data_IF_739750310248
#
_entry.id   IF_739750310248
#
_cell.length_a   1.000
_cell.length_b   1.000
_cell.length_c   1.000
_cell.angle_alpha   90.00
_cell.angle_beta   90.00
_cell.angle_gamma   90.00
#
_symmetry.space_group_name_H-M   'P 1'
#
loop_
_entity.id
_entity.type
_entity.pdbx_description
1 polymer ?
#
# COMPACT_ATOMS: atom_id res chain seq x y z
N UNK A 1 -23.86 13.30 -37.55
CA UNK A 1 -23.71 13.97 -36.46
C UNK A 1 -22.60 14.42 -36.01
N UNK A 2 -22.37 15.50 -36.24
CA UNK A 2 -21.31 16.55 -35.45
C UNK A 2 -21.39 16.50 -34.33
N UNK A 3 -20.06 15.87 -33.64
CA UNK A 3 -19.97 16.08 -31.99
C UNK A 3 -19.60 17.40 -31.35
N UNK A 4 -19.88 17.98 -30.82
CA UNK A 4 -19.77 18.99 -30.11
C UNK A 4 -18.38 19.12 -29.22
N UNK A 5 -17.24 19.27 -29.72
CA UNK A 5 -16.30 19.60 -29.12
C UNK A 5 -16.00 20.68 -28.16
N UNK A 6 -16.36 21.02 -26.34
CA UNK A 6 -16.14 21.89 -26.37
C UNK A 6 -15.39 23.13 -25.53
N UNK A 7 -14.15 22.48 -26.64
CA UNK A 7 -12.65 23.22 -26.96
C UNK A 7 -12.26 23.19 -27.98
N UNK A 8 -11.29 23.89 -28.34
CA UNK A 8 -10.46 24.03 -29.33
C UNK A 8 -9.64 22.72 -30.01
N UNK A 9 -10.32 22.09 -30.47
CA UNK A 9 -9.21 20.63 -31.09
C UNK A 9 -8.56 20.68 -32.11
N UNK A 10 -7.80 20.94 -32.69
CA UNK A 10 -7.13 21.32 -33.92
C UNK A 10 -7.11 19.38 -35.00
N UNK A 11 -6.28 19.77 -35.75
CA UNK A 11 -6.04 18.72 -36.63
C UNK A 11 -4.66 18.33 -36.11
N UNK A 12 -4.50 17.01 -35.80
CA UNK A 12 -3.61 16.22 -35.09
C UNK A 12 -2.92 14.70 -35.49
N UNK A 13 -1.77 15.17 -35.93
CA UNK A 13 -0.89 13.89 -36.79
C UNK A 13 -0.91 12.40 -35.60
N UNK A 14 -1.40 11.44 -36.17
CA UNK A 14 -1.06 10.45 -35.33
C UNK A 14 0.03 9.60 -35.94
N UNK A 15 1.41 9.15 -35.48
CA UNK A 15 2.54 7.86 -35.87
C UNK A 15 2.09 7.25 -35.37
N UNK A 16 2.24 6.04 -35.64
CA UNK A 16 1.48 4.52 -35.37
C UNK A 16 2.27 3.63 -36.21
N UNK A 17 2.33 2.80 -36.38
CA UNK A 17 3.49 1.31 -36.74
C UNK A 17 1.91 0.45 -37.35
N UNK A 18 2.39 0.45 -38.83
CA UNK A 18 1.12 -0.51 -38.90
C UNK A 18 0.62 -1.74 -38.46
N UNK A 19 1.00 -2.50 -37.81
CA UNK A 19 0.65 -3.44 -37.22
C UNK A 19 -0.44 -3.44 -36.18
N UNK A 20 -0.04 -2.29 -35.24
CA UNK A 20 -0.98 -1.71 -34.19
C UNK A 20 -2.68 -2.04 -34.49
N UNK A 21 -3.26 -2.36 -33.32
CA UNK A 21 -4.83 -2.99 -33.61
C UNK A 21 -5.72 -1.31 -34.07
N UNK A 22 -6.82 -1.35 -34.72
CA UNK A 22 -7.47 -0.05 -33.82
C UNK A 22 -8.05 -0.04 -32.78
N UNK A 23 -8.27 -0.84 -32.07
CA UNK A 23 -8.42 -0.19 -30.74
C UNK A 23 -7.18 0.24 -29.70
N UNK A 24 -6.44 -0.19 -30.03
CA UNK A 24 -5.00 0.66 -29.45
C UNK A 24 -4.73 2.32 -30.02
N UNK A 25 -5.25 2.38 -31.40
CA UNK A 25 -5.30 3.79 -31.86
C UNK A 25 -6.53 4.56 -31.47
N UNK A 26 -7.69 4.04 -30.90
CA UNK A 26 -8.72 4.59 -30.24
C UNK A 26 -8.17 4.58 -29.31
N UNK A 27 -7.78 4.54 -28.28
CA UNK A 27 -6.93 4.38 -26.92
C UNK A 27 -6.01 6.17 -27.12
N UNK A 28 -4.94 5.49 -28.05
CA UNK A 28 -4.15 6.97 -28.11
C UNK A 28 -4.93 8.46 -28.53
N UNK A 29 -5.80 8.54 -29.70
CA UNK A 29 -7.06 9.56 -29.58
C UNK A 29 -7.67 9.46 -28.37
N UNK A 30 -8.20 8.74 -27.61
CA UNK A 30 -8.76 9.43 -25.71
C UNK A 30 -7.81 9.84 -25.32
N UNK A 31 -6.52 9.39 -25.33
CA UNK A 31 -5.51 9.91 -24.53
C UNK A 31 -5.22 11.31 -24.73
N UNK A 32 -5.21 11.60 -26.05
CA UNK A 32 -5.10 12.91 -26.52
C UNK A 32 -5.98 13.86 -26.71
N UNK A 33 -6.91 13.44 -26.79
CA UNK A 33 -8.51 14.45 -26.46
C UNK A 33 -8.41 14.66 -24.62
N UNK A 34 -7.96 13.98 -24.16
CA UNK A 34 -8.06 14.04 -22.96
C UNK A 34 -6.95 15.35 -22.25
N UNK A 35 -5.39 15.16 -22.91
CA UNK A 35 -4.44 16.17 -22.85
C UNK A 35 -5.01 17.76 -23.35
N UNK A 36 -5.62 17.77 -23.89
CA UNK A 36 -6.11 18.81 -25.04
C UNK A 36 -6.99 19.70 -24.33
N UNK A 37 -8.02 18.81 -23.94
CA UNK A 37 -9.07 19.07 -22.83
C UNK A 37 -8.89 19.51 -21.41
N UNK A 38 -7.26 18.97 -20.87
CA UNK A 38 -6.97 19.49 -19.81
C UNK A 38 -5.84 21.09 -19.79
N UNK A 39 -5.36 21.06 -20.97
CA UNK A 39 -4.81 22.58 -21.76
C UNK A 39 -5.95 23.56 -22.12
N UNK A 40 -6.96 23.10 -22.23
CA UNK A 40 -8.28 23.70 -22.46
C UNK A 40 -9.09 24.49 -21.14
N UNK A 41 -9.00 23.42 -20.06
CA UNK A 41 -9.49 23.55 -18.56
C UNK A 41 -10.97 22.73 -19.03
N UNK A 42 -11.29 22.46 -19.59
CA UNK A 42 -12.39 21.63 -20.06
C UNK A 42 -13.11 20.64 -18.92
N UNK A 43 -11.67 19.47 -18.59
CA UNK A 43 -11.84 18.42 -17.83
C UNK A 43 -12.90 17.42 -18.24
N UNK A 44 -13.09 17.15 -19.39
CA UNK A 44 -13.61 16.12 -20.15
C UNK A 44 -12.70 15.06 -20.49
N UNK A 45 -13.21 13.86 -21.03
CA UNK A 45 -12.80 12.35 -21.61
C UNK A 45 -13.99 12.48 -22.86
N UNK A 46 -13.12 11.46 -23.44
CA UNK A 46 -14.13 11.08 -24.86
C UNK A 46 -13.57 9.64 -24.38
N UNK A 47 -14.92 8.97 -25.13
CA UNK A 47 -15.58 7.43 -25.05
C UNK A 47 -15.79 7.02 -26.34
N UNK A 48 -14.86 6.60 -26.90
CA UNK A 48 -14.94 6.30 -28.54
C UNK A 48 -15.56 5.07 -29.16
N UNK A 49 -16.61 5.02 -29.82
CA UNK A 49 -17.47 4.32 -29.92
C UNK A 49 -17.60 3.34 -31.38
N UNK A 50 -16.91 4.99 -32.03
CA UNK A 50 -16.95 4.13 -33.59
C UNK A 50 -15.66 4.96 -33.82
N UNK A 51 -14.60 3.99 -34.71
CA UNK A 51 -13.54 5.14 -35.60
C UNK A 51 -14.18 4.43 -36.97
N UNK A 52 -13.68 4.56 -37.98
CA UNK A 52 -13.94 4.75 -39.60
C UNK A 52 -12.94 5.68 -40.37
N UNK A 53 -12.25 5.22 -41.46
CA UNK A 53 -11.72 5.75 -42.48
C UNK A 53 -12.33 7.02 -43.63
N UNK A 54 -12.06 8.41 -43.20
CA UNK A 54 -13.04 9.62 -44.03
C UNK A 54 -13.05 8.96 -45.74
N UNK A 55 -12.29 8.12 -46.30
CA UNK A 55 -12.39 7.48 -47.61
C UNK A 55 -13.59 6.71 -47.80
N UNK A 56 -13.94 5.89 -46.67
CA UNK A 56 -15.48 4.75 -46.55
C UNK A 56 -15.69 5.23 -45.48
N UNK A 57 -16.20 6.47 -45.25
CA UNK A 57 -17.53 6.88 -43.81
C UNK A 57 -18.85 5.68 -44.05
N UNK A 58 -18.72 4.73 -45.09
CA UNK A 58 -19.67 3.75 -44.30
C UNK A 58 -19.64 2.64 -44.00
N UNK A 59 -18.73 2.33 -43.61
CA UNK A 59 -18.12 1.27 -42.45
C UNK A 59 -17.02 1.67 -41.22
N UNK A 60 -17.70 1.35 -40.06
CA UNK A 60 -17.06 0.94 -39.06
C UNK A 60 -16.02 0.43 -39.30
N UNK A 61 -14.67 0.66 -38.42
CA UNK A 61 -13.97 -0.52 -38.57
C UNK A 61 -14.17 -1.08 -37.16
N UNK A 62 -13.30 -2.64 -37.59
CA UNK A 62 -13.44 -3.56 -36.39
C UNK A 62 -12.18 -3.27 -34.93
N UNK A 63 -12.22 -3.02 -34.17
CA UNK A 63 -11.05 -2.89 -33.21
C UNK A 63 -9.72 -3.84 -33.21
N UNK A 64 -10.15 -4.97 -33.54
CA UNK A 64 -9.21 -6.09 -33.26
C UNK A 64 -8.52 -5.96 -34.98
N UNK A 65 -9.28 -5.86 -36.03
CA UNK A 65 -7.94 -5.30 -37.17
C UNK A 65 -7.10 -4.10 -36.85
N UNK A 66 -5.79 -4.82 -37.66
CA UNK A 66 -4.96 -4.26 -37.81
C UNK A 66 -4.42 -2.78 -38.70
N UNK A 67 -4.44 -1.65 -38.25
CA UNK A 67 -4.31 -0.10 -38.85
C UNK A 67 -4.12 -0.37 -40.58
N UNK A 68 -2.77 -1.43 -40.62
CA UNK A 68 -2.45 -1.76 -42.30
C UNK A 68 -3.66 -1.89 -43.59
N UNK A 69 -4.83 -2.73 -42.51
CA UNK A 69 -5.90 -3.21 -43.34
C UNK A 69 -6.72 -2.32 -44.10
N UNK A 70 -6.51 -1.09 -42.98
CA UNK A 70 -7.59 0.09 -43.24
C UNK A 70 -7.06 1.27 -43.96
N UNK A 71 -5.68 1.34 -43.55
CA UNK A 71 -5.32 3.00 -43.75
C UNK A 71 -3.73 3.13 -44.42
N UNK A 72 -3.66 3.68 -45.66
CA UNK A 72 -2.47 4.20 -45.92
C UNK A 72 -1.96 5.18 -45.40
N UNK A 73 -0.33 5.68 -45.22
CA UNK A 73 0.07 6.92 -44.78
C UNK A 73 -0.46 8.17 -45.14
N UNK A 74 -0.77 8.90 -44.35
CA UNK A 74 -1.51 10.29 -44.71
C UNK A 74 -3.15 10.44 -44.72
N UNK A 75 -3.70 9.03 -44.78
CA UNK A 75 -5.43 9.27 -44.26
C UNK A 75 -5.53 9.52 -43.13
N UNK A 76 -7.07 10.22 -43.19
CA UNK A 76 -7.42 10.59 -42.08
C UNK A 76 -8.68 10.03 -41.79
N UNK A 77 -8.83 10.02 -40.28
CA UNK A 77 -10.16 8.72 -39.69
C UNK A 77 -10.86 9.74 -39.08
N UNK A 78 -11.99 9.49 -38.56
CA UNK A 78 -13.13 10.23 -37.79
C UNK A 78 -13.16 8.96 -36.64
N UNK A 79 -13.52 9.65 -35.79
CA UNK A 79 -14.43 9.02 -34.66
C UNK A 79 -15.59 9.63 -34.20
N UNK A 80 -16.47 8.56 -33.66
CA UNK A 80 -17.66 9.26 -32.84
C UNK A 80 -17.65 8.42 -31.61
N UNK A 81 -18.08 8.97 -30.59
CA UNK A 81 -17.99 8.76 -29.01
C UNK A 81 -19.18 9.62 -27.86
N UNK A 82 -18.61 9.05 -26.56
CA UNK A 82 -19.34 10.38 -25.76
C UNK A 82 -18.47 11.03 -24.93
N UNK A 83 -18.90 12.55 -24.92
CA UNK A 83 -18.05 13.22 -23.89
C UNK A 83 -18.26 13.33 -22.46
N UNK A 84 -17.54 12.90 -21.58
CA UNK A 84 -18.13 12.66 -20.02
C UNK A 84 -17.17 13.46 -19.33
N UNK A 85 -17.77 13.78 -18.38
CA UNK A 85 -17.04 14.61 -17.16
C UNK A 85 -15.46 13.89 -17.47
N UNK A 86 -14.48 14.60 -16.87
CA UNK A 86 -13.38 13.64 -16.35
C UNK A 86 -13.52 13.70 -14.74
N UNK A 87 -12.98 12.21 -14.68
CA UNK A 87 -12.85 11.28 -13.36
C UNK A 87 -11.19 11.55 -12.94
N UNK A 88 -10.81 12.31 -11.97
CA UNK A 88 -9.08 12.05 -11.65
C UNK A 88 -8.81 11.09 -12.02
N UNK A 89 -8.03 10.73 -12.87
CA UNK A 89 -7.09 9.27 -13.24
C UNK A 89 -6.44 9.53 -11.96
N UNK A 90 -6.20 8.44 -11.09
CA UNK A 90 -5.28 8.22 -10.43
C UNK A 90 -4.17 8.38 -10.88
N UNK A 91 -2.96 8.32 -10.37
CA UNK A 91 -1.71 8.94 -11.44
C UNK A 91 -0.80 7.64 -11.72
N UNK A 92 -0.12 7.37 -12.91
CA UNK A 92 0.39 5.89 -13.09
C UNK A 92 0.84 5.77 -11.70
N UNK A 93 0.89 4.47 -11.35
CA UNK A 93 1.37 3.82 -9.88
C UNK A 93 2.93 4.14 -10.01
N UNK A 94 3.45 4.64 -9.08
CA UNK A 94 5.00 4.36 -8.69
C UNK A 94 6.17 3.53 -9.12
N UNK A 95 7.16 3.64 -9.38
CA UNK A 95 7.79 2.37 -9.13
C UNK A 95 8.05 2.12 -7.63
N UNK A 96 7.76 0.94 -7.48
CA UNK A 96 7.93 0.21 -6.25
C UNK A 96 9.13 0.90 -5.42
N UNK A 97 10.66 0.77 -6.16
CA UNK A 97 11.50 1.50 -5.18
C UNK A 97 11.19 3.08 -4.33
N UNK A 98 9.75 4.24 -5.35
CA UNK A 98 9.60 5.32 -5.18
C UNK A 98 8.70 5.29 -4.51
N UNK A 99 7.91 4.07 -3.86
CA UNK A 99 6.95 3.63 -2.97
C UNK A 99 7.29 3.74 -1.76
N UNK A 100 6.50 4.34 -0.89
CA UNK A 100 6.20 4.49 0.45
C UNK A 100 6.34 3.45 1.39
N UNK A 101 7.09 2.75 1.75
CA UNK A 101 7.49 1.25 2.32
C UNK A 101 6.14 1.54 3.79
N UNK A 102 5.75 0.19 4.14
CA UNK A 102 4.60 0.06 4.88
C UNK A 102 5.06 -1.29 5.73
N UNK A 103 5.72 -1.20 6.47
CA UNK A 103 5.52 -2.18 7.17
C UNK A 103 4.70 -2.83 8.48
N UNK A 104 4.14 -3.48 8.90
CA UNK A 104 2.93 -4.71 9.80
C UNK A 104 3.87 -4.69 10.89
N UNK A 105 3.59 -4.55 12.20
CA UNK A 105 4.16 -4.84 13.57
C UNK A 105 3.11 -5.86 13.99
N UNK A 106 3.54 -7.06 14.20
CA UNK A 106 2.53 -8.00 14.87
C UNK A 106 2.98 -8.25 15.85
N UNK A 107 2.54 -9.59 16.65
CA UNK A 107 3.13 -10.34 17.99
C UNK A 107 2.05 -10.04 19.13
N UNK A 108 1.73 -10.76 19.59
CA UNK A 108 1.38 -11.23 21.40
C UNK A 108 1.11 -9.97 22.05
N UNK A 109 0.26 -10.00 22.67
CA UNK A 109 -0.35 -9.09 24.02
C UNK A 109 1.20 -9.39 24.80
N UNK A 110 2.18 -8.03 25.47
CA UNK A 110 3.54 -8.54 26.41
C UNK A 110 4.66 -8.75 25.57
N UNK A 111 4.47 -8.90 23.96
CA UNK A 111 5.78 -9.63 23.52
C UNK A 111 6.79 -8.29 23.67
N UNK A 112 6.23 -6.72 23.88
CA UNK A 112 7.19 -6.01 24.08
C UNK A 112 7.10 -4.66 22.48
N UNK A 113 5.70 -5.10 21.60
CA UNK A 113 5.45 -3.96 21.19
C UNK A 113 5.74 -2.40 21.08
N UNK A 114 4.50 -2.36 22.08
CA UNK A 114 4.95 -0.66 22.13
C UNK A 114 5.99 -0.29 22.90
N UNK A 115 7.10 -1.34 23.60
CA UNK A 115 8.29 -0.76 24.00
C UNK A 115 9.23 -0.59 22.99
N UNK A 116 9.45 -1.25 21.88
CA UNK A 116 9.97 -1.32 21.02
C UNK A 116 9.66 -0.06 19.87
N UNK A 117 8.08 0.19 19.52
CA UNK A 117 7.85 1.36 19.57
C UNK A 117 8.25 2.60 19.84
N UNK A 118 8.17 2.78 21.33
CA UNK A 118 8.58 3.73 21.93
C UNK A 118 10.39 3.97 22.30
N UNK A 119 10.88 2.69 21.66
CA UNK A 119 12.55 2.84 21.58
C UNK A 119 12.80 3.36 20.48
N UNK A 120 11.81 3.69 19.61
CA UNK A 120 11.70 3.42 17.99
C UNK A 120 11.68 5.45 17.27
N UNK A 121 10.81 5.72 18.70
CA UNK A 121 10.41 7.22 18.43
C UNK A 121 11.32 8.12 19.43
N UNK A 122 11.82 7.64 20.19
CA UNK A 122 12.52 8.11 21.75
C UNK A 122 14.07 8.10 20.89
N UNK A 123 14.62 6.77 20.64
CA UNK A 123 16.41 6.86 20.75
C UNK A 123 16.60 6.43 19.25
N UNK A 124 15.63 6.78 18.13
CA UNK A 124 16.25 6.54 16.72
C UNK A 124 15.56 7.55 15.82
N UNK A 125 16.67 8.72 15.47
CA UNK A 125 16.66 9.97 14.44
C UNK A 125 17.00 9.52 13.23
N UNK A 126 17.51 8.62 12.42
CA UNK A 126 17.60 8.48 11.09
C UNK A 126 17.04 8.47 10.00
N UNK A 127 15.48 7.79 10.42
CA UNK A 127 14.29 8.35 9.40
C UNK A 127 13.30 8.46 10.10
N UNK A 128 12.27 9.37 9.28
CA UNK A 128 11.00 9.81 9.81
C UNK A 128 9.84 8.85 9.36
N UNK A 129 9.35 8.11 10.80
CA UNK A 129 8.86 6.93 10.66
C UNK A 129 7.14 7.25 11.00
N UNK A 130 5.84 7.15 10.42
CA UNK A 130 4.95 7.33 10.70
C UNK A 130 4.49 6.45 11.18
N UNK A 131 3.59 6.49 12.40
CA UNK A 131 3.19 4.65 13.78
C UNK A 131 1.94 4.89 13.26
N UNK A 132 0.77 3.94 13.03
CA UNK A 132 -0.56 3.96 13.36
C UNK A 132 -0.63 2.60 13.90
N UNK A 133 -1.26 2.71 15.48
CA UNK A 133 -1.89 1.82 16.24
C UNK A 133 -3.41 1.42 15.93
N UNK A 134 -3.26 0.39 15.73
CA UNK A 134 -4.69 -0.17 15.75
C UNK A 134 -5.71 -0.83 16.45
N UNK A 135 -4.89 -0.42 18.68
CA UNK A 135 -5.74 -1.14 19.24
C UNK A 135 -6.99 -0.63 19.49
N UNK A 136 -8.07 -1.15 20.02
CA UNK A 136 -9.00 -0.86 20.78
C UNK A 136 -8.46 -1.55 22.19
N UNK A 137 -8.94 -0.48 22.68
CA UNK A 137 -8.53 -0.39 24.23
C UNK A 137 -7.72 -0.88 25.21
N UNK A 138 -6.66 0.06 25.18
CA UNK A 138 -5.66 0.35 26.38
C UNK A 138 -5.17 1.68 26.09
N UNK A 139 -4.90 2.37 26.97
CA UNK A 139 -4.12 3.82 26.80
C UNK A 139 -2.45 3.57 26.66
N UNK A 140 -2.64 4.61 24.99
CA UNK A 140 -1.59 4.92 24.44
C UNK A 140 -0.18 4.85 24.74
N UNK A 141 0.87 4.87 23.62
CA UNK A 141 2.00 5.57 23.66
C UNK A 141 1.97 6.83 25.19
N UNK A 142 2.61 6.78 26.22
CA UNK A 142 2.47 7.49 27.12
C UNK A 142 2.27 8.97 26.43
N UNK A 143 1.12 9.52 26.92
CA UNK A 143 0.80 11.19 26.71
C UNK A 143 1.41 11.88 27.57
N UNK A 144 2.40 11.38 28.79
CA UNK A 144 3.82 12.26 28.98
C UNK A 144 4.11 12.97 27.91
N UNK A 145 4.76 12.08 26.86
CA UNK A 145 5.64 12.51 25.28
C UNK A 145 4.58 13.81 24.62
N UNK A 146 3.66 13.72 25.15
CA UNK A 146 2.80 14.68 23.46
C UNK A 146 2.75 16.19 24.62
N UNK A 147 2.41 16.00 25.94
CA UNK A 147 2.71 17.07 27.17
C UNK A 147 3.85 18.25 27.36
N UNK A 148 4.91 16.97 27.24
CA UNK A 148 6.24 17.78 27.27
C UNK A 148 7.17 18.76 26.27
N UNK A 149 6.17 19.69 25.91
CA UNK A 149 7.03 20.57 25.88
C UNK A 149 8.59 21.29 25.00
N UNK A 150 8.88 20.18 24.22
CA UNK A 150 10.29 20.45 23.45
C UNK A 150 10.02 20.15 22.32
N UNK A 151 9.98 20.73 21.72
CA UNK A 151 9.64 20.39 19.93
C UNK A 151 10.21 18.94 19.54
N UNK A 152 10.01 18.19 19.31
CA UNK A 152 10.20 16.83 18.26
C UNK A 152 9.61 17.19 17.27
N UNK A 153 10.28 17.70 16.33
CA UNK A 153 10.18 18.26 15.00
C UNK A 153 9.53 16.86 14.21
N UNK A 154 8.31 17.09 14.00
CA UNK A 154 7.75 16.13 12.81
C UNK A 154 7.56 14.79 13.36
N UNK A 155 7.04 14.22 14.33
CA UNK A 155 6.14 13.21 14.49
C UNK A 155 4.52 13.42 14.34
N UNK A 156 3.99 14.43 13.90
CA UNK A 156 1.91 14.75 14.28
C UNK A 156 1.83 13.80 13.01
N UNK A 157 1.25 12.98 13.42
CA UNK A 157 -0.29 12.57 13.45
C UNK A 157 -0.38 11.07 13.34
N UNK A 158 -0.77 11.01 15.22
CA UNK A 158 -1.30 9.64 15.72
C UNK A 158 -3.00 9.57 15.57
N UNK A 159 -3.48 8.87 14.47
CA UNK A 159 -4.89 9.10 14.05
C UNK A 159 -5.09 7.77 15.02
N UNK A 160 -6.23 8.56 15.99
CA UNK A 160 -6.80 7.65 17.20
C UNK A 160 -7.95 6.97 16.42
N UNK A 161 -8.33 5.87 16.07
CA UNK A 161 -9.50 5.62 15.55
C UNK A 161 -10.90 5.65 16.60
N UNK A 162 -11.96 5.93 16.42
CA UNK A 162 -13.50 5.86 17.27
C UNK A 162 -14.09 4.46 17.38
N UNK A 163 -14.38 4.30 18.62
CA UNK A 163 -14.79 3.18 19.51
C UNK A 163 -16.41 3.22 18.06
N UNK A 164 -16.18 1.70 17.38
CA UNK A 164 -17.53 1.44 17.07
C UNK A 164 -17.67 0.31 16.41
N UNK A 165 -17.57 -1.22 16.25
CA UNK A 165 -18.27 -2.45 15.92
C UNK A 165 -17.56 -2.71 14.68
N UNK A 166 -16.68 -4.15 14.49
CA UNK A 166 -15.77 -4.64 14.63
C UNK A 166 -15.24 -5.14 13.01
N UNK A 167 -15.47 -4.67 12.22
CA UNK A 167 -15.10 -5.53 10.98
C UNK A 167 -14.89 -4.46 9.56
N UNK A 168 -16.04 -3.59 9.41
CA UNK A 168 -16.03 -2.42 8.24
C UNK A 168 -15.61 -1.25 8.68
N UNK A 169 -15.66 -0.94 10.30
CA UNK A 169 -14.74 0.97 10.81
C UNK A 169 -13.58 0.27 10.64
N UNK A 170 -12.90 -0.54 11.18
CA UNK A 170 -11.62 -0.92 11.00
C UNK A 170 -10.77 -1.01 9.61
N UNK A 171 -11.16 -1.14 9.21
CA UNK A 171 -10.57 -1.34 7.72
C UNK A 171 -10.74 -0.11 7.12
N UNK A 172 -11.72 0.65 7.10
CA UNK A 172 -11.81 2.21 6.82
C UNK A 172 -10.91 2.99 7.52
N UNK A 173 -10.87 2.85 8.58
CA UNK A 173 -10.15 3.71 9.81
C UNK A 173 -8.85 3.47 9.51
N UNK A 174 -8.24 2.29 8.94
CA UNK A 174 -6.40 2.31 8.30
C UNK A 174 -6.74 2.89 7.14
N UNK A 175 -7.52 2.52 6.25
CA UNK A 175 -7.51 3.44 4.80
C UNK A 175 -7.31 4.98 5.06
N UNK A 176 -8.38 5.31 5.63
CA UNK A 176 -8.30 6.99 5.99
C UNK A 176 -7.07 7.28 6.72
N UNK A 177 -6.65 6.58 7.88
CA UNK A 177 -5.23 6.55 8.16
C UNK A 177 -4.03 6.44 7.17
N UNK A 178 -3.97 6.21 6.35
CA UNK A 178 -2.93 5.45 5.56
C UNK A 178 -2.97 6.86 4.41
N UNK A 179 -4.58 7.02 3.62
CA UNK A 179 -4.65 8.44 3.12
C UNK A 179 -4.67 9.58 3.58
N UNK A 180 -4.55 10.03 5.24
CA UNK A 180 -4.22 10.99 6.05
C UNK A 180 -2.66 11.37 5.84
N UNK A 181 -1.77 10.00 5.96
CA UNK A 181 -0.25 10.20 5.94
C UNK A 181 0.08 11.00 4.42
N UNK A 182 -0.75 10.41 3.28
CA UNK A 182 -0.12 10.62 1.87
C UNK A 182 -0.41 11.76 1.77
N UNK A 183 -1.50 12.37 1.96
CA UNK A 183 -2.39 13.94 1.93
C UNK A 183 -1.01 15.00 2.35
N UNK A 184 -0.40 14.60 3.68
CA UNK A 184 0.39 15.06 4.83
C UNK A 184 1.36 15.08 4.11
N UNK A 185 2.00 14.17 3.34
CA UNK A 185 3.26 14.15 2.50
C UNK A 185 3.07 14.82 1.29
N UNK A 186 1.72 14.97 0.30
CA UNK A 186 1.83 15.88 -0.42
C UNK A 186 1.55 17.49 -0.02
N UNK A 187 1.78 17.72 0.94
CA UNK A 187 1.59 18.90 1.09
C UNK A 187 3.10 19.21 1.56
N UNK A 188 4.24 18.70 1.57
CA UNK A 188 5.33 18.77 1.81
C UNK A 188 5.65 18.11 3.15
N UNK A 189 5.33 17.15 3.44
CA UNK A 189 5.32 16.31 4.89
C UNK A 189 6.60 15.48 4.14
N UNK A 190 7.25 14.94 5.03
CA UNK A 190 8.43 13.66 4.85
C UNK A 190 8.34 12.73 5.87
N UNK A 191 8.06 11.63 5.08
CA UNK A 191 7.91 10.18 5.79
C UNK A 191 8.60 9.45 5.43
N UNK A 192 9.44 8.59 5.78
CA UNK A 192 10.63 7.45 5.28
C UNK A 192 9.65 6.24 4.78
N UNK A 193 8.84 5.91 5.93
CA UNK A 193 8.26 4.94 6.26
C UNK A 193 6.62 4.92 7.06
N UNK A 194 5.88 3.86 6.87
CA UNK A 194 4.72 3.84 7.76
C UNK A 194 5.00 2.69 9.04
N UNK A 195 5.15 2.33 10.23
CA UNK A 195 4.61 1.34 10.96
C UNK A 195 2.89 1.06 11.14
N UNK A 196 2.28 0.03 11.10
CA UNK A 196 1.16 -0.61 11.50
C UNK A 196 1.27 -1.24 12.36
N UNK A 197 0.55 -0.85 13.72
CA UNK A 197 0.81 -2.14 14.55
C UNK A 197 -0.49 -2.68 14.94
N UNK A 198 -0.61 -3.91 14.97
CA UNK A 198 -1.53 -4.74 14.46
C UNK A 198 -1.82 -5.02 16.47
N UNK A 199 -3.14 -5.43 16.95
CA UNK A 199 -3.43 -5.73 18.47
C UNK A 199 -2.32 -6.82 18.69
N UNK A 200 -2.14 -7.07 20.09
CA UNK A 200 -2.09 -8.53 20.83
C UNK A 200 -2.44 -9.73 20.14
N UNK A 201 -3.30 -10.02 19.26
CA UNK A 201 -4.24 -11.02 19.37
C UNK A 201 -4.74 -11.14 17.48
N UNK A 202 -4.42 -10.10 16.82
CA UNK A 202 -4.70 -9.45 15.47
C UNK A 202 -3.86 -10.50 14.23
N UNK A 203 -4.53 -11.66 13.64
CA UNK A 203 -3.38 -12.06 12.37
C UNK A 203 -3.44 -10.95 11.40
N UNK A 204 -2.18 -10.52 10.58
CA UNK A 204 -1.84 -9.84 9.96
C UNK A 204 -2.36 -9.91 8.40
N UNK A 205 -2.81 -11.24 8.09
CA UNK A 205 -3.47 -11.45 7.19
C UNK A 205 -4.79 -10.55 6.52
N UNK A 206 -6.07 -10.16 7.82
CA UNK A 206 -6.68 -9.13 6.96
C UNK A 206 -6.78 -7.86 6.70
N UNK A 207 -5.27 -7.20 7.12
CA UNK A 207 -4.57 -5.89 7.22
C UNK A 207 -3.55 -6.09 5.95
N UNK A 208 -3.04 -6.89 5.46
CA UNK A 208 -2.40 -7.01 4.12
C UNK A 208 -3.37 -7.29 3.29
N UNK A 209 -4.32 -8.00 3.13
CA UNK A 209 -5.46 -7.99 2.29
C UNK A 209 -6.32 -6.67 2.15
N UNK A 210 -6.64 -6.07 3.62
CA UNK A 210 -7.23 -4.47 2.79
C UNK A 210 -5.99 -3.67 2.10
N UNK A 211 -5.16 -3.52 2.60
CA UNK A 211 -4.09 -3.09 1.55
C UNK A 211 -3.87 -3.37 0.09
N UNK A 212 -3.85 -4.35 0.00
CA UNK A 212 -3.43 -5.67 -0.85
C UNK A 212 -4.40 -4.72 -2.29
N UNK A 213 -6.17 -4.02 -1.38
CA UNK A 213 -7.18 -4.84 -2.87
C UNK A 213 -7.12 -2.98 -2.54
N UNK A 214 -6.59 -2.08 -2.60
CA UNK A 214 -6.93 -0.97 -2.59
C UNK A 214 -5.68 -0.45 -3.35
N UNK A 215 -6.12 -0.07 -4.68
CA UNK A 215 -5.40 0.35 -5.81
C UNK A 215 -4.88 1.91 -5.45
N UNK A 216 -5.82 2.95 -4.70
CA UNK A 216 -4.99 4.49 -4.20
C UNK A 216 -4.27 4.14 -3.06
N UNK A 217 -3.83 2.98 -2.49
CA UNK A 217 -2.93 2.98 -1.56
C UNK A 217 -1.90 2.07 -2.36
N UNK A 218 -1.71 1.25 -2.87
CA UNK A 218 -0.86 -0.17 -4.03
C UNK A 218 -0.25 1.01 -4.59
N UNK A 219 -0.43 2.33 -5.37
CA UNK A 219 -0.17 3.15 -6.26
C UNK A 219 0.71 4.16 -5.30
N UNK A 220 0.89 4.45 -4.02
CA UNK A 220 2.06 5.29 -3.63
C UNK A 220 2.58 4.92 -2.68
N UNK A 221 2.30 3.34 -2.15
CA UNK A 221 2.66 3.00 -0.82
C UNK A 221 2.97 1.19 -1.29
N UNK A 222 3.53 0.68 -0.95
CA UNK A 222 4.42 -0.63 -0.80
C UNK A 222 4.14 -1.20 0.91
N UNK A 223 3.86 -2.29 0.57
CA UNK A 223 3.63 -3.62 1.83
C UNK A 223 4.86 -4.25 1.71
N UNK A 224 5.73 -3.83 2.77
CA UNK A 224 7.33 -4.00 2.56
C UNK A 224 7.41 -5.08 3.50
N UNK A 225 7.16 -5.17 4.52
CA UNK A 225 7.23 -6.65 5.60
C UNK A 225 5.98 -6.47 6.62
N UNK A 226 5.92 -8.01 6.76
CA UNK A 226 5.61 -8.07 8.16
C UNK A 226 6.49 -8.38 8.85
N UNK A 227 6.75 -7.83 10.13
CA UNK A 227 7.69 -8.23 11.11
C UNK A 227 6.89 -8.74 12.24
N UNK A 228 6.76 -9.75 12.87
CA UNK A 228 6.62 -10.68 14.15
C UNK A 228 7.29 -10.44 15.45
N UNK A 229 7.04 -9.52 16.49
CA UNK A 229 7.36 -9.68 17.70
C UNK A 229 7.22 -10.99 18.85
N UNK A 230 8.34 -11.68 19.11
CA UNK A 230 8.09 -13.20 19.80
C UNK A 230 8.52 -12.58 20.91
N UNK A 231 7.84 -13.18 22.17
CA UNK A 231 8.50 -13.14 23.61
C UNK A 231 9.21 -14.62 23.47
N UNK A 232 10.70 -14.85 23.61
CA UNK A 232 11.09 -16.15 24.01
C UNK A 232 10.96 -16.34 25.46
N UNK A 233 10.42 -16.08 25.83
CA UNK A 233 10.11 -16.86 27.51
C UNK A 233 9.12 -17.89 26.67
N UNK A 234 7.76 -17.62 26.44
CA UNK A 234 6.69 -18.04 26.50
C UNK A 234 6.26 -18.37 24.99
N UNK A 235 6.95 -18.02 24.07
CA UNK A 235 6.92 -19.08 22.87
C UNK A 235 6.34 -20.25 22.74
N UNK A 236 7.20 -21.08 22.98
CA UNK A 236 6.94 -22.54 22.90
C UNK A 236 5.86 -23.20 23.31
N UNK A 237 5.03 -22.20 24.62
CA UNK A 237 3.87 -22.62 25.49
C UNK A 237 3.02 -22.39 24.42
N UNK A 238 3.11 -20.97 23.54
CA UNK A 238 1.90 -20.01 23.02
C UNK A 238 2.21 -21.02 21.59
N UNK A 239 2.75 -21.72 20.90
CA UNK A 239 2.61 -22.48 19.79
C UNK A 239 2.31 -23.76 20.09
N UNK A 240 2.38 -24.60 21.85
CA UNK A 240 1.53 -25.74 21.73
C UNK A 240 0.35 -25.66 22.40
N UNK A 241 0.07 -24.82 22.76
CA UNK A 241 -1.42 -24.38 23.43
C UNK A 241 -2.64 -25.14 21.94
N UNK A 242 -3.57 -25.91 23.22
CA UNK A 242 -4.18 -26.82 22.67
C UNK A 242 -5.28 -25.74 22.05
N UNK A 243 -5.87 -25.89 20.58
CA UNK A 243 -6.58 -24.76 19.78
C UNK A 243 -8.29 -25.67 19.56
N UNK A 244 -9.09 -25.39 19.66
CA UNK A 244 -10.28 -25.93 19.25
C UNK A 244 -10.66 -26.87 17.55
N UNK A 245 -10.71 -27.74 17.63
CA UNK A 245 -10.54 -28.32 16.80
C UNK A 245 -11.47 -27.92 15.15
N UNK A 246 -10.66 -27.38 14.19
CA UNK A 246 -11.04 -26.60 13.11
C UNK A 246 -10.59 -25.14 13.51
N UNK A 247 -9.74 -24.77 14.59
CA UNK A 247 -9.24 -23.57 14.40
C UNK A 247 -7.58 -23.50 14.64
N UNK A 248 -6.56 -22.95 13.58
CA UNK A 248 -5.40 -22.36 13.83
C UNK A 248 -5.04 -21.63 15.09
N UNK A 249 -3.65 -22.23 15.42
CA UNK A 249 -2.99 -21.88 16.54
C UNK A 249 -2.47 -20.09 15.86
N UNK A 250 -3.03 -19.11 16.51
CA UNK A 250 -2.45 -17.85 15.90
C UNK A 250 -0.94 -17.29 16.22
N UNK A 251 -0.41 -18.07 17.21
CA UNK A 251 1.42 -17.89 17.22
C UNK A 251 1.57 -18.60 15.95
N UNK A 252 1.35 -19.72 15.83
CA UNK A 252 1.81 -20.27 14.69
C UNK A 252 1.57 -19.66 13.51
N UNK A 253 0.58 -18.86 13.19
CA UNK A 253 0.27 -18.48 12.27
C UNK A 253 1.18 -16.81 12.14
N UNK A 254 1.20 -16.34 13.25
CA UNK A 254 1.95 -14.93 13.16
C UNK A 254 3.54 -15.12 12.57
N UNK A 255 4.11 -16.63 13.56
CA UNK A 255 5.07 -17.22 12.86
C UNK A 255 5.54 -17.83 11.53
N UNK A 256 4.45 -18.09 11.01
CA UNK A 256 4.71 -18.74 9.49
C UNK A 256 4.53 -17.43 8.37
N UNK A 257 3.42 -16.26 8.58
CA UNK A 257 3.50 -14.99 7.72
C UNK A 257 4.91 -14.16 8.14
N UNK A 258 5.69 -14.30 9.26
CA UNK A 258 6.65 -13.15 9.15
C UNK A 258 7.83 -13.38 8.09
N UNK A 259 8.14 -12.04 7.75
CA UNK A 259 9.26 -11.85 6.95
C UNK A 259 10.46 -11.85 7.69
N UNK A 260 10.04 -10.95 8.77
CA UNK A 260 11.52 -10.89 10.19
C UNK A 260 10.62 -11.11 11.20
N UNK A 261 11.44 -11.81 12.38
CA UNK A 261 11.00 -12.31 13.26
C UNK A 261 11.93 -11.62 14.60
N UNK A 262 11.27 -10.55 15.38
CA UNK A 262 12.15 -9.94 16.88
C UNK A 262 11.99 -10.86 17.43
N UNK A 263 13.08 -11.89 18.09
CA UNK A 263 13.02 -12.75 19.03
C UNK A 263 13.47 -11.56 20.41
N UNK A 264 12.45 -11.57 21.13
CA UNK A 264 12.43 -10.48 22.25
C UNK A 264 12.73 -11.48 23.33
N UNK A 265 13.28 -10.28 24.77
CA UNK A 265 13.36 -11.42 25.81
C UNK A 265 13.98 -11.99 26.15
N UNK A 266 15.46 -12.30 25.47
CA UNK A 266 16.45 -12.96 25.33
C UNK A 266 17.40 -12.74 26.94
N UNK A 267 17.20 -11.85 27.34
CA UNK A 267 17.73 -11.67 28.84
C UNK A 267 16.71 -12.72 29.94
N UNK A 268 15.48 -13.22 29.38
CA UNK A 268 14.56 -14.10 30.31
C UNK A 268 15.15 -15.54 30.33
N UNK A 269 15.77 -15.80 29.75
CA UNK A 269 16.07 -17.50 29.12
C UNK A 269 17.36 -17.79 29.06
N UNK A 270 17.77 -18.95 29.52
CA UNK A 270 19.27 -19.54 28.57
C UNK A 270 19.40 -19.90 27.53
N UNK A 271 20.62 -20.12 27.07
CA UNK A 271 21.51 -20.50 25.94
C UNK A 271 20.79 -21.72 25.43
N UNK A 272 20.59 -22.75 25.74
CA UNK A 272 19.58 -23.80 25.50
C UNK A 272 18.33 -23.57 25.14
N UNK A 273 17.31 -22.73 26.03
CA UNK A 273 16.26 -22.44 25.90
C UNK A 273 15.92 -21.60 24.66
N UNK A 274 16.82 -20.79 24.39
CA UNK A 274 17.28 -19.19 22.99
C UNK A 274 17.10 -20.36 21.80
N UNK A 275 18.45 -21.65 21.96
CA UNK A 275 18.57 -22.59 20.75
C UNK A 275 17.04 -23.31 20.61
N UNK A 276 16.51 -23.80 21.50
CA UNK A 276 14.98 -24.42 21.45
C UNK A 276 13.99 -23.69 20.54
N UNK A 277 14.22 -22.34 20.73
CA UNK A 277 12.96 -21.50 21.15
C UNK A 277 13.06 -20.76 19.08
N UNK A 278 14.94 -21.16 19.00
CA UNK A 278 15.16 -20.68 17.17
C UNK A 278 14.47 -21.96 16.89
N UNK A 279 15.40 -23.28 17.02
CA UNK A 279 14.67 -24.50 15.99
C UNK A 279 13.38 -24.39 15.70
N UNK A 280 12.84 -24.12 17.16
CA UNK A 280 11.11 -24.21 16.92
C UNK A 280 10.43 -23.74 15.76
N UNK A 281 11.25 -22.31 16.11
CA UNK A 281 10.39 -20.80 14.46
C UNK A 281 10.56 -21.64 13.49
N UNK A 282 12.44 -22.40 13.43
CA UNK A 282 12.64 -23.01 11.88
C UNK A 282 11.47 -24.15 11.33
N UNK A 283 11.10 -24.43 12.37
CA UNK A 283 10.02 -25.90 11.61
C UNK A 283 9.28 -25.04 11.35
N UNK A 284 8.62 -23.95 11.46
CA UNK A 284 7.10 -23.14 11.34
C UNK A 284 8.36 -22.44 10.13
N UNK A 285 9.08 -21.76 10.27
CA UNK A 285 9.60 -20.36 9.37
C UNK A 285 10.74 -20.43 9.35
N UNK A 286 11.17 -21.40 7.43
CA UNK A 286 12.62 -21.40 7.80
C UNK A 286 13.16 -20.13 6.50
N UNK A 287 12.41 -19.04 6.41
CA UNK A 287 12.88 -17.91 5.83
C UNK A 287 12.98 -16.63 6.27
N UNK A 288 11.96 -16.80 7.70
CA UNK A 288 11.85 -15.46 8.31
C UNK A 288 13.54 -14.99 8.53
N UNK A 289 13.79 -13.79 8.60
CA UNK A 289 15.04 -13.27 9.30
C UNK A 289 14.89 -13.31 10.91
N UNK A 290 15.60 -13.79 11.92
CA UNK A 290 15.30 -13.95 13.19
C UNK A 290 16.57 -13.03 13.98
N UNK A 291 15.85 -11.95 14.09
CA UNK A 291 16.69 -10.63 14.99
C UNK A 291 16.52 -10.74 16.69
N UNK A 292 17.43 -11.28 17.19
CA UNK A 292 17.98 -11.56 18.79
C UNK A 292 17.37 -9.80 19.17
N UNK A 293 16.93 -10.00 20.21
CA UNK A 293 16.54 -8.58 20.93
C UNK A 293 16.31 -8.64 22.02
N UNK A 294 16.31 -7.47 23.26
CA UNK A 294 16.56 -7.74 24.77
C UNK A 294 15.22 -6.06 24.71
N UNK A 295 14.82 -5.97 25.74
CA UNK A 295 13.55 -5.03 25.94
C UNK A 295 13.27 -4.38 24.68
N UNK A 296 12.80 -5.02 24.07
CA UNK A 296 12.58 -4.09 22.43
C UNK A 296 13.14 -3.67 21.87
N UNK A 297 14.49 -3.71 21.66
CA UNK A 297 15.94 -3.43 20.96
C UNK A 297 16.12 -3.70 20.18
N UNK A 298 16.16 -3.30 18.68
CA UNK A 298 16.55 -3.87 17.35
C UNK A 298 17.36 -2.50 16.41
N UNK A 299 18.06 -2.87 15.58
CA UNK A 299 18.33 -1.62 14.73
C UNK A 299 17.13 -1.11 14.02
N UNK A 300 16.75 -0.10 13.67
CA UNK A 300 15.49 0.23 13.31
C UNK A 300 15.85 -0.24 12.00
N UNK A 301 16.75 0.24 11.28
CA UNK A 301 17.19 -0.11 9.73
C UNK A 301 16.83 -1.45 9.28
N UNK A 302 16.99 -2.48 10.45
CA UNK A 302 16.25 -3.69 10.28
C UNK A 302 15.00 -4.19 10.29
N UNK A 303 14.31 -3.25 10.42
CA UNK A 303 12.70 -3.20 10.55
C UNK A 303 12.05 -2.87 9.00
N UNK A 304 12.82 -1.72 8.08
CA UNK A 304 12.09 -1.61 6.69
C UNK A 304 13.25 -2.17 5.88
N UNK A 305 12.33 -1.67 4.49
CA UNK A 305 13.15 -1.78 3.22
C UNK A 305 13.55 -3.37 3.04
N UNK A 306 12.90 -4.04 2.77
CA UNK A 306 13.25 -5.46 3.08
C UNK A 306 13.30 -6.06 1.52
N UNK A 307 12.58 -5.78 0.47
CA UNK A 307 12.38 -5.95 -1.30
C UNK A 307 13.93 -5.22 -1.69
#
# INVERSE_FOLDING_TARGET
>A
PYMQIPFAFGETAFRVPGDMLIVDLMDEVEMKFEEESTKAGASVDLEINVLWNTKDHKKALNPNDAIKAHFESGDTFGVYGDIVPSRPKAAPPKPEEDKLPVTILTGFLGSGKTTLLNYILKEQQDKKIAIIENEFGEISIDDALLSQGEKVSMAEKIVVMDNGCMCCTIRGDLIKGLQGILDDIHKGGNIDCIMIETTGMADPVPIVRTFMSNPELTQDMRLDAVVTMADSKHLIGRLDDKVEEGKVNEAYQQIAFADKIILNKLDLIDAEQAMAVKDRIRTINKFAKILPAMRGRVRVRELFDIR
#
